data_IF_672855256187
#
_entry.id   IF_672855256187
#
_cell.length_a   1.000
_cell.length_b   1.000
_cell.length_c   1.000
_cell.angle_alpha   90.00
_cell.angle_beta   90.00
_cell.angle_gamma   90.00
#
_symmetry.space_group_name_H-M   'P 1'
#
loop_
_entity.id
_entity.type
_entity.pdbx_description
1 polymer ?
#
# COMPACT_ATOMS: atom_id res chain seq x y z
N UNK A 1 35.88 -18.95 -8.59
CA UNK A 1 35.89 -18.48 -7.48
C UNK A 1 34.23 -17.94 -7.00
N UNK A 2 33.45 -18.03 -7.93
CA UNK A 2 32.37 -17.51 -8.67
C UNK A 2 31.05 -18.71 -7.36
N UNK A 3 30.87 -19.20 -6.88
CA UNK A 3 30.18 -20.03 -6.02
C UNK A 3 29.19 -19.66 -4.58
N UNK A 4 29.30 -18.17 -4.50
CA UNK A 4 28.50 -17.45 -3.03
C UNK A 4 27.88 -16.66 -3.18
N UNK A 5 27.50 -16.38 -4.59
CA UNK A 5 26.61 -15.13 -4.97
C UNK A 5 25.20 -15.67 -5.17
N UNK A 6 24.42 -16.89 -4.51
CA UNK A 6 22.93 -17.11 -4.88
C UNK A 6 22.11 -17.07 -3.40
N UNK A 7 22.34 -16.09 -2.65
CA UNK A 7 21.36 -16.35 -1.51
C UNK A 7 20.46 -15.05 -1.70
N UNK A 8 19.64 -15.03 -2.68
CA UNK A 8 18.92 -14.56 -3.51
C UNK A 8 17.52 -14.34 -2.23
N UNK A 9 17.78 -13.54 -1.21
CA UNK A 9 16.90 -13.58 -0.11
C UNK A 9 15.25 -12.90 -1.09
N UNK A 10 14.45 -13.70 -0.66
CA UNK A 10 12.95 -13.63 -0.95
C UNK A 10 12.78 -12.29 0.01
N UNK A 11 12.92 -10.99 -0.56
CA UNK A 11 12.63 -9.82 -0.15
C UNK A 11 11.20 -9.35 -0.96
N UNK A 12 9.95 -9.62 0.09
CA UNK A 12 8.85 -9.11 -0.03
C UNK A 12 9.21 -7.38 -0.35
N UNK A 13 8.68 -7.31 -1.89
CA UNK A 13 8.81 -5.96 -1.53
C UNK A 13 7.63 -5.40 -1.40
N UNK A 14 8.05 -4.97 -0.06
CA UNK A 14 6.95 -4.14 0.63
C UNK A 14 6.84 -2.52 -0.25
N UNK A 15 6.35 -1.91 -1.17
CA UNK A 15 6.26 -0.76 -1.29
C UNK A 15 6.48 0.15 -0.47
N UNK A 16 7.47 0.55 0.02
CA UNK A 16 8.31 1.53 1.04
C UNK A 16 8.06 2.73 -0.30
N UNK A 17 7.30 3.92 -0.94
CA UNK A 17 8.10 4.76 -1.38
C UNK A 17 8.29 6.06 -0.35
N UNK A 18 9.72 5.94 -0.45
CA UNK A 18 10.22 7.21 0.51
C UNK A 18 10.03 8.64 -0.44
N UNK A 19 9.71 9.13 0.36
CA UNK A 19 9.45 10.67 -0.26
C UNK A 19 10.14 11.69 0.40
N UNK A 20 11.01 12.27 -0.14
CA UNK A 20 11.43 13.04 0.53
C UNK A 20 11.40 14.44 0.01
N UNK A 21 10.81 15.54 0.88
CA UNK A 21 10.49 17.02 1.29
C UNK A 21 11.47 17.74 -0.22
N UNK A 22 9.93 18.62 -0.76
CA UNK A 22 10.85 19.65 -1.49
C UNK A 22 9.57 21.12 -0.75
N UNK A 23 10.22 21.79 0.15
CA UNK A 23 9.81 22.89 -0.26
C UNK A 23 8.99 23.83 -1.44
N UNK A 24 7.88 24.40 -1.30
CA UNK A 24 7.78 25.48 -1.90
C UNK A 24 6.94 26.43 -1.35
N UNK A 25 7.35 27.97 -1.43
CA UNK A 25 7.17 28.93 -1.23
C UNK A 25 5.63 29.79 -1.35
N UNK A 26 5.30 30.48 -0.55
CA UNK A 26 3.91 31.10 -0.44
C UNK A 26 3.83 31.81 -1.70
N UNK A 27 2.64 32.58 -2.20
CA UNK A 27 2.15 33.76 -1.88
C UNK A 27 1.12 34.12 -2.04
N UNK A 28 0.25 34.91 -0.97
CA UNK A 28 -0.50 36.26 -0.68
C UNK A 28 -1.55 36.60 -2.21
N UNK A 29 -2.83 36.42 -1.27
CA UNK A 29 -3.79 37.67 -0.91
C UNK A 29 -4.69 37.92 -2.67
N UNK A 30 -5.56 37.97 -2.89
CA UNK A 30 -6.43 39.15 -2.78
C UNK A 30 -8.11 38.98 -2.35
N UNK A 31 -8.71 39.63 -1.60
CA UNK A 31 -9.66 40.18 -1.06
C UNK A 31 -10.62 40.59 -1.93
N UNK A 32 -12.37 40.18 -2.48
CA UNK A 32 -13.38 40.92 -2.60
C UNK A 32 -14.79 40.50 -2.53
N UNK A 33 -15.08 41.00 -1.44
CA UNK A 33 -16.38 41.86 -1.20
C UNK A 33 -17.69 41.55 -1.50
N UNK A 34 -18.47 41.41 -1.12
CA UNK A 34 -20.06 41.46 -0.38
C UNK A 34 -20.63 42.10 -1.72
N UNK A 35 -21.77 41.43 -1.98
CA UNK A 35 -22.99 42.05 -2.38
C UNK A 35 -24.48 40.77 -2.05
N UNK A 36 -25.09 41.21 -1.16
CA UNK A 36 -26.34 41.61 -0.48
C UNK A 36 -27.87 41.86 -1.47
N UNK A 37 -28.24 40.63 -2.13
CA UNK A 37 -29.91 40.79 -2.44
C UNK A 37 -30.38 40.15 -1.99
N UNK A 38 -31.60 40.54 -1.42
CA UNK A 38 -33.06 39.87 -0.85
C UNK A 38 -33.95 39.47 -2.22
N UNK A 39 -35.36 38.63 -2.01
CA UNK A 39 -36.17 38.97 -2.74
C UNK A 39 -36.75 37.59 -2.14
N UNK A 40 -38.32 38.00 -2.01
CA UNK A 40 -39.84 36.93 -1.13
C UNK A 40 -39.61 36.25 -1.71
N UNK A 41 -39.75 35.04 -0.71
CA UNK A 41 -41.27 34.05 -0.07
C UNK A 41 -42.20 33.74 -1.23
N UNK A 42 -41.68 32.61 -1.85
CA UNK A 42 -43.33 31.62 -2.30
C UNK A 42 -43.27 30.49 -1.78
N UNK A 43 -43.80 29.97 -0.19
CA UNK A 43 -44.09 28.99 0.31
C UNK A 43 -45.36 28.08 -1.08
N UNK A 44 -44.50 27.08 -1.20
CA UNK A 44 -44.86 25.51 -1.64
C UNK A 44 -44.45 24.62 -1.00
N UNK A 45 -45.43 23.50 0.07
CA UNK A 45 -45.10 22.77 0.77
C UNK A 45 -44.82 21.67 -0.17
N UNK A 46 -43.66 21.82 -0.49
CA UNK A 46 -42.89 20.30 -0.93
C UNK A 46 -42.27 19.04 0.15
N UNK A 47 -42.92 17.97 -0.37
CA UNK A 47 -42.52 16.95 0.65
C UNK A 47 -40.71 17.33 0.92
N UNK A 48 -40.11 17.22 2.09
CA UNK A 48 -38.78 17.03 2.77
C UNK A 48 -38.74 15.53 2.68
N UNK A 49 -38.17 15.46 1.32
CA UNK A 49 -37.19 14.35 0.88
C UNK A 49 -35.91 14.92 1.59
N UNK A 50 -35.81 14.21 3.15
CA UNK A 50 -34.16 14.67 3.26
C UNK A 50 -33.39 14.07 2.49
N UNK A 51 -32.38 14.80 1.50
CA UNK A 51 -31.37 14.46 1.29
C UNK A 51 -30.32 13.83 1.47
N UNK A 52 -30.17 12.55 1.91
CA UNK A 52 -29.67 11.56 2.06
C UNK A 52 -28.08 12.20 1.85
N UNK A 53 -27.35 12.37 2.91
CA UNK A 53 -26.15 12.86 2.30
C UNK A 53 -24.94 11.76 2.37
N UNK A 54 -24.46 12.04 0.93
CA UNK A 54 -23.49 10.46 0.19
C UNK A 54 -22.03 11.20 0.98
N UNK A 55 -21.15 10.04 1.07
CA UNK A 55 -19.79 10.43 1.12
C UNK A 55 -19.18 10.59 0.05
N UNK A 56 -19.39 9.73 -1.35
CA UNK A 56 -19.25 10.34 -2.47
C UNK A 56 -20.17 11.08 -3.39
N UNK A 57 -20.11 12.49 -3.41
CA UNK A 57 -21.18 13.57 -3.77
C UNK A 57 -20.47 14.34 -4.87
N UNK A 58 -21.37 14.32 -5.84
CA UNK A 58 -21.45 15.62 -6.92
C UNK A 58 -21.95 16.96 -6.46
N UNK A 59 -21.06 17.69 -7.17
CA UNK A 59 -21.27 18.87 -7.43
C UNK A 59 -21.02 19.73 -8.84
N UNK A 60 -21.91 19.86 -9.37
CA UNK A 60 -22.03 20.11 -11.17
C UNK A 60 -21.19 18.90 -12.00
N UNK A 61 -21.43 17.81 -11.49
CA UNK A 61 -20.89 16.71 -12.67
C UNK A 61 -19.62 16.28 -11.50
N UNK A 62 -18.82 17.22 -10.76
CA UNK A 62 -17.49 16.49 -10.37
C UNK A 62 -17.83 16.17 -8.68
N UNK A 63 -17.25 14.57 -8.48
CA UNK A 63 -17.19 14.19 -7.66
C UNK A 63 -16.39 13.91 -6.64
N UNK A 64 -16.43 14.03 -5.21
CA UNK A 64 -15.23 14.30 -4.07
C UNK A 64 -15.91 12.95 -3.21
N UNK A 65 -14.38 12.91 -2.45
CA UNK A 65 -14.50 12.01 -1.83
C UNK A 65 -14.61 12.17 -0.19
N UNK A 66 -15.32 12.37 0.78
CA UNK A 66 -15.05 12.30 2.16
C UNK A 66 -15.97 10.81 3.10
N UNK A 67 -15.67 10.66 4.09
CA UNK A 67 -16.11 9.55 4.90
C UNK A 67 -17.04 9.71 5.86
N UNK A 68 -18.48 9.04 5.76
CA UNK A 68 -18.84 9.26 6.29
C UNK A 68 -19.07 7.94 7.34
N UNK A 69 -18.80 7.93 8.34
CA UNK A 69 -18.28 6.55 9.38
C UNK A 69 -19.09 6.49 10.41
N UNK A 70 -19.89 5.30 10.45
CA UNK A 70 -21.18 5.14 12.00
C UNK A 70 -20.07 4.70 13.25
N UNK A 71 -20.16 5.62 14.20
CA UNK A 71 -19.39 5.07 15.40
C UNK A 71 -20.00 3.58 16.42
N UNK A 72 -19.25 2.69 16.53
CA UNK A 72 -18.80 1.49 16.49
C UNK A 72 -19.07 0.55 15.63
N UNK A 73 -19.16 0.95 14.41
CA UNK A 73 -19.34 0.22 13.40
C UNK A 73 -17.28 -0.13 13.27
N UNK A 74 -17.52 -1.78 12.55
CA UNK A 74 -16.24 -1.97 12.16
C UNK A 74 -15.71 -1.97 10.33
N UNK A 75 -15.03 -1.50 10.27
CA UNK A 75 -14.52 -1.63 8.47
C UNK A 75 -13.73 -2.99 8.50
N UNK A 76 -14.00 -3.16 7.20
CA UNK A 76 -12.49 -4.25 6.52
C UNK A 76 -11.33 -3.53 5.80
N UNK A 77 -10.70 -4.05 6.36
CA UNK A 77 -9.67 -3.54 5.48
C UNK A 77 -8.62 -5.02 5.31
N UNK A 78 -9.05 -5.42 5.21
CA UNK A 78 -8.07 -6.74 4.53
C UNK A 78 -7.05 -6.83 3.39
N UNK A 79 -6.11 -7.30 2.89
CA UNK A 79 -5.44 -7.67 1.54
C UNK A 79 -5.12 -9.14 1.59
N UNK A 80 -4.98 -9.14 0.63
CA UNK A 80 -4.28 -10.73 -0.21
C UNK A 80 -3.64 -10.11 -1.34
N UNK A 81 -2.52 -10.86 -1.29
CA UNK A 81 -1.53 -10.59 -2.23
C UNK A 81 -1.14 -12.16 -2.45
N UNK A 82 -1.20 -12.74 -4.10
CA UNK A 82 -0.69 -13.53 -4.47
C UNK A 82 0.51 -13.64 -5.23
N UNK A 83 1.41 -13.83 -5.79
CA UNK A 83 2.96 -13.38 -6.38
C UNK A 83 2.63 -14.70 -6.56
N UNK A 84 3.72 -15.06 -8.14
CA UNK A 84 4.12 -16.17 -8.70
C UNK A 84 5.52 -15.47 -9.35
N UNK A 85 6.45 -15.89 -8.85
CA UNK A 85 7.84 -15.58 -9.03
C UNK A 85 8.38 -16.66 -10.07
N UNK A 86 9.06 -15.79 -11.08
CA UNK A 86 10.23 -17.13 -12.02
C UNK A 86 11.29 -16.56 -12.23
N UNK A 87 12.51 -17.09 -11.98
CA UNK A 87 13.68 -17.07 -12.28
C UNK A 87 14.37 -17.80 -13.65
N UNK A 88 14.84 -17.38 -14.39
CA UNK A 88 15.65 -17.51 -15.59
C UNK A 88 17.05 -17.29 -15.59
N UNK A 89 17.82 -18.40 -15.60
CA UNK A 89 19.10 -17.98 -15.41
C UNK A 89 19.75 -17.90 -17.28
N UNK A 90 21.06 -17.96 -17.78
CA UNK A 90 21.56 -17.56 -19.15
C UNK A 90 21.46 -19.17 -20.05
N UNK A 91 21.37 -20.01 -19.12
CA UNK A 91 21.17 -21.40 -20.06
C UNK A 91 19.84 -21.94 -20.14
N UNK A 92 18.70 -20.79 -19.91
CA UNK A 92 17.43 -21.29 -19.99
C UNK A 92 16.73 -22.08 -18.93
N UNK A 93 17.43 -22.00 -17.85
CA UNK A 93 16.51 -22.87 -16.84
C UNK A 93 16.08 -22.43 -15.91
N UNK A 94 14.94 -22.28 -15.72
CA UNK A 94 13.76 -21.62 -15.24
C UNK A 94 13.16 -22.60 -13.37
N UNK A 95 13.56 -21.52 -12.41
CA UNK A 95 12.83 -21.95 -11.49
C UNK A 95 11.67 -20.91 -10.93
N UNK A 96 10.57 -21.41 -10.51
CA UNK A 96 9.26 -21.32 -10.24
C UNK A 96 9.13 -21.01 -8.97
N UNK A 97 8.51 -20.64 -8.17
CA UNK A 97 7.91 -20.19 -6.79
C UNK A 97 6.39 -19.45 -6.48
N UNK A 98 5.28 -20.05 -6.01
CA UNK A 98 4.51 -18.82 -5.51
C UNK A 98 4.66 -18.73 -3.98
N UNK A 99 4.00 -17.28 -4.19
CA UNK A 99 3.49 -17.02 -2.98
C UNK A 99 2.66 -16.16 -2.27
N UNK A 100 1.57 -16.45 -0.95
CA UNK A 100 0.33 -15.81 -0.35
C UNK A 100 0.27 -15.87 0.64
N UNK A 101 0.06 -14.18 0.58
CA UNK A 101 -0.09 -13.14 2.00
C UNK A 101 -1.44 -12.92 2.25
N UNK A 102 -2.13 -13.10 2.98
CA UNK A 102 -3.44 -12.48 3.98
C UNK A 102 -2.81 -12.26 5.22
N UNK A 103 -3.00 -10.27 4.77
CA UNK A 103 -3.00 -9.91 6.18
C UNK A 103 -4.57 -9.06 6.24
N UNK A 104 -5.21 -9.81 7.24
CA UNK A 104 -6.51 -9.50 8.33
C UNK A 104 -6.41 -8.15 8.61
N UNK A 105 -7.27 -6.74 8.50
CA UNK A 105 -7.29 -6.04 8.90
C UNK A 105 -8.25 -5.58 9.26
N UNK A 106 -8.80 -4.98 10.17
CA UNK A 106 -10.01 -3.71 10.59
C UNK A 106 -10.07 -2.61 11.02
N UNK A 107 -10.81 -1.53 10.60
CA UNK A 107 -11.02 0.10 11.39
C UNK A 107 -12.22 -0.34 12.36
N UNK A 108 -11.76 0.16 13.47
CA UNK A 108 -13.06 0.34 14.26
C UNK A 108 -13.40 2.09 14.46
N UNK A 109 -14.39 2.66 14.29
CA UNK A 109 -15.04 4.21 14.36
C UNK A 109 -15.41 3.86 15.98
N UNK A 110 -14.32 4.72 17.21
CA UNK A 110 -14.31 4.43 18.80
C UNK A 110 -14.93 6.06 18.25
N UNK A 111 -14.88 7.26 17.96
CA UNK A 111 -15.88 8.19 18.45
C UNK A 111 -15.42 9.24 17.07
N UNK A 112 -16.86 10.34 16.80
CA UNK A 112 -16.56 11.23 15.91
C UNK A 112 -16.43 12.60 15.90
N UNK A 113 -16.15 13.77 16.14
CA UNK A 113 -16.47 14.93 17.31
C UNK A 113 -15.33 16.03 16.54
N UNK A 114 -15.99 17.10 16.21
CA UNK A 114 -15.48 18.66 16.03
C UNK A 114 -14.81 17.90 14.15
N UNK A 115 -15.35 16.99 13.30
CA UNK A 115 -15.00 16.76 12.10
C UNK A 115 -14.18 15.72 12.16
N UNK A 116 -13.72 15.28 12.83
CA UNK A 116 -12.64 14.04 13.42
C UNK A 116 -12.86 13.21 13.82
N UNK A 117 -12.68 11.89 13.00
CA UNK A 117 -12.92 10.43 13.44
C UNK A 117 -11.70 10.29 14.66
N UNK A 118 -12.09 8.97 15.92
CA UNK A 118 -10.92 8.80 16.24
C UNK A 118 -11.28 6.72 16.01
N UNK A 119 -10.47 6.54 15.36
CA UNK A 119 -10.39 5.42 14.60
C UNK A 119 -9.30 4.21 15.25
N UNK A 120 -9.61 3.09 15.53
CA UNK A 120 -8.69 1.87 16.02
C UNK A 120 -8.23 0.65 15.00
N UNK A 121 -7.39 0.86 14.28
CA UNK A 121 -6.88 -0.43 13.30
C UNK A 121 -6.06 -1.10 14.33
N UNK A 122 -7.21 -2.04 13.69
CA UNK A 122 -6.82 -3.40 14.36
C UNK A 122 -5.64 -4.66 13.35
N UNK A 123 -4.84 -4.84 13.47
CA UNK A 123 -4.21 -6.00 12.97
C UNK A 123 -4.42 -6.82 13.55
N UNK A 124 -5.34 -8.36 12.70
CA UNK A 124 -6.23 -9.52 13.12
C UNK A 124 -5.24 -10.60 12.74
N UNK A 125 -4.71 -11.09 12.09
CA UNK A 125 -3.89 -11.94 11.52
C UNK A 125 -3.13 -11.83 10.53
N UNK A 126 -2.00 -12.45 10.28
CA UNK A 126 -1.29 -13.04 8.91
C UNK A 126 -1.42 -13.87 8.61
N UNK A 127 -1.48 -14.64 7.59
CA UNK A 127 -1.45 -15.94 7.12
C UNK A 127 -0.20 -15.58 5.62
N UNK A 128 1.01 -16.62 5.73
CA UNK A 128 1.94 -16.83 4.96
C UNK A 128 1.76 -17.51 3.92
N UNK A 129 1.60 -18.26 2.72
CA UNK A 129 1.97 -19.64 2.00
C UNK A 129 2.80 -19.32 1.51
N UNK A 130 3.83 -20.21 1.27
CA UNK A 130 5.22 -20.10 -0.36
C UNK A 130 5.50 -21.09 -0.56
N UNK A 131 5.39 -21.78 -1.60
CA UNK A 131 5.58 -23.09 -2.37
C UNK A 131 6.84 -22.75 -3.21
N UNK A 132 7.56 -23.31 -3.43
CA UNK A 132 9.18 -23.86 -4.14
C UNK A 132 9.44 -25.23 -4.27
N UNK A 133 9.77 -25.40 -5.68
CA UNK A 133 10.59 -27.12 -5.55
C UNK A 133 9.44 -28.18 -5.09
N UNK A 134 8.25 -28.04 -5.48
CA UNK A 134 6.78 -28.66 -4.60
C UNK A 134 6.74 -28.77 -3.20
N UNK A 135 7.40 -27.91 -2.84
CA UNK A 135 7.69 -27.73 -0.87
C UNK A 135 6.22 -26.20 -0.66
N UNK A 136 5.87 -26.92 0.55
CA UNK A 136 4.83 -25.34 0.93
C UNK A 136 5.50 -25.61 2.24
N UNK A 137 5.25 -24.18 3.02
CA UNK A 137 5.48 -23.52 3.96
C UNK A 137 4.21 -22.77 4.32
N UNK A 138 4.42 -23.14 5.35
CA UNK A 138 2.62 -22.03 5.76
C UNK A 138 2.95 -21.71 7.67
N UNK A 139 3.62 -20.15 7.29
CA UNK A 139 3.19 -19.28 8.35
C UNK A 139 1.65 -18.70 8.70
N UNK A 140 0.84 -18.81 9.77
CA UNK A 140 -0.25 -18.47 10.38
C UNK A 140 -0.32 -18.20 11.45
N UNK A 141 -0.43 -16.48 11.73
CA UNK A 141 -0.78 -16.26 13.20
C UNK A 141 -1.99 -16.79 14.31
N UNK A 142 -3.05 -17.13 13.23
CA UNK A 142 -3.85 -17.34 14.01
C UNK A 142 -4.13 -19.19 14.26
N UNK A 143 -3.11 -20.15 14.02
CA UNK A 143 -2.89 -21.71 13.86
C UNK A 143 -1.69 -21.64 15.56
N UNK A 144 -1.19 -22.65 15.51
CA UNK A 144 -0.55 -22.97 16.53
C UNK A 144 1.61 -22.64 15.65
N UNK A 145 1.78 -22.10 17.04
CA UNK A 145 3.48 -22.02 16.32
C UNK A 145 3.92 -23.58 15.61
N UNK A 146 4.67 -23.47 14.53
CA UNK A 146 5.67 -23.69 14.04
C UNK A 146 6.44 -24.66 14.63
N UNK A 147 6.73 -25.85 14.47
CA UNK A 147 7.87 -26.59 15.30
C UNK A 147 8.92 -26.29 14.94
N UNK A 148 9.49 -25.84 13.69
CA UNK A 148 10.55 -25.74 13.01
C UNK A 148 11.56 -24.33 13.46
N UNK A 149 12.20 -24.51 14.48
CA UNK A 149 12.42 -23.27 15.03
C UNK A 149 12.62 -22.16 14.09
N UNK A 150 13.15 -22.03 12.86
CA UNK A 150 13.32 -20.68 11.71
C UNK A 150 11.94 -20.29 11.88
N UNK A 151 10.54 -21.23 11.31
CA UNK A 151 9.81 -20.65 11.03
C UNK A 151 8.80 -20.48 12.48
N UNK A 152 9.31 -20.89 13.65
CA UNK A 152 8.55 -20.12 14.81
C UNK A 152 9.11 -18.98 15.13
N UNK A 153 10.77 -18.50 14.79
CA UNK A 153 10.83 -16.91 15.04
C UNK A 153 9.93 -16.49 14.02
N UNK A 154 9.98 -16.45 12.98
CA UNK A 154 8.97 -15.92 11.75
C UNK A 154 8.05 -15.47 12.58
N UNK A 155 7.08 -16.59 13.12
CA UNK A 155 5.54 -17.00 13.48
C UNK A 155 5.32 -16.22 14.37
N UNK A 156 6.43 -15.91 15.84
CA UNK A 156 6.53 -15.37 16.88
C UNK A 156 6.53 -13.93 16.62
N UNK A 157 7.48 -13.16 15.69
CA UNK A 157 7.69 -11.83 14.84
C UNK A 157 5.48 -11.48 14.95
N UNK A 158 5.27 -12.17 13.17
CA UNK A 158 4.49 -12.02 13.09
C UNK A 158 2.98 -11.92 13.81
N UNK A 159 3.32 -12.60 14.79
CA UNK A 159 1.89 -13.33 16.32
C UNK A 159 2.32 -11.82 16.86
N UNK A 160 3.29 -11.11 17.05
CA UNK A 160 3.12 -9.91 18.13
C UNK A 160 3.00 -8.50 17.07
N UNK A 161 3.00 -8.36 15.31
CA UNK A 161 2.26 -7.88 14.81
C UNK A 161 0.91 -7.94 14.67
N UNK A 162 0.14 -9.38 14.56
CA UNK A 162 -1.31 -9.61 14.42
C UNK A 162 -1.45 -9.49 16.24
N UNK A 163 -2.79 -8.73 16.43
CA UNK A 163 -2.58 -8.56 18.13
C UNK A 163 -2.40 -7.08 18.09
N UNK A 164 -1.55 -6.64 16.71
CA UNK A 164 -1.71 -4.91 17.93
C UNK A 164 -2.56 -3.85 17.34
N UNK A 165 -2.64 -2.71 17.78
CA UNK A 165 -4.13 -1.70 17.71
C UNK A 165 -3.15 -0.42 17.49
N UNK A 166 -3.59 0.26 16.75
CA UNK A 166 -2.93 1.78 16.50
C UNK A 166 -4.30 2.62 16.51
N UNK A 167 -4.34 3.77 17.23
CA UNK A 167 -5.34 4.82 17.25
C UNK A 167 -4.61 5.85 16.21
N UNK A 168 -5.92 6.28 15.02
CA UNK A 168 -5.90 7.19 14.33
C UNK A 168 -6.85 8.06 14.23
N UNK A 169 -6.23 9.31 13.73
CA UNK A 169 -7.14 10.57 13.93
C UNK A 169 -6.99 10.69 12.93
N UNK A 170 -7.68 11.18 12.02
CA UNK A 170 -8.71 11.19 10.63
C UNK A 170 -10.13 12.56 10.49
N UNK A 171 -9.51 13.30 9.37
CA UNK A 171 -10.55 14.32 9.45
C UNK A 171 -12.29 13.47 8.19
N UNK A 172 -12.87 14.07 8.20
CA UNK A 172 -14.12 13.57 7.17
C UNK A 172 -13.49 13.55 6.06
N UNK A 173 -12.61 13.93 5.64
CA UNK A 173 -12.34 14.32 3.91
C UNK A 173 -10.75 13.45 4.09
N UNK A 174 -10.44 12.49 4.87
CA UNK A 174 -9.76 10.79 4.97
C UNK A 174 -8.11 11.90 4.95
N UNK A 175 -8.02 12.94 6.01
CA UNK A 175 -6.73 13.50 5.76
C UNK A 175 -6.28 12.97 7.60
N UNK A 176 -5.27 11.92 7.79
CA UNK A 176 -4.85 11.50 8.37
C UNK A 176 -4.00 12.26 9.57
N UNK A 177 -4.19 12.89 10.79
CA UNK A 177 -3.65 14.13 11.41
C UNK A 177 -2.61 12.75 12.36
N UNK A 178 -3.22 11.72 13.35
CA UNK A 178 -2.07 11.45 13.82
C UNK A 178 -2.12 9.61 13.79
N UNK A 179 -1.32 8.65 13.81
CA UNK A 179 -1.39 7.08 14.29
C UNK A 179 -0.47 7.10 15.43
N UNK A 180 -1.09 6.96 16.88
CA UNK A 180 -0.31 6.06 17.69
C UNK A 180 -0.19 4.78 18.13
N UNK A 181 0.21 4.32 19.10
CA UNK A 181 0.27 2.69 19.73
C UNK A 181 1.63 2.11 19.14
N UNK A 182 2.80 2.72 18.44
CA UNK A 182 3.79 2.27 17.41
C UNK A 182 4.79 1.75 18.75
N UNK A 183 4.87 2.73 19.92
CA UNK A 183 5.85 2.56 20.44
C UNK A 183 5.63 1.58 21.56
N UNK A 184 4.39 1.05 21.53
CA UNK A 184 3.89 -0.42 22.50
C UNK A 184 4.42 -1.89 21.37
N UNK A 185 4.10 -1.43 20.16
CA UNK A 185 4.86 -2.45 19.22
C UNK A 185 6.35 -2.74 19.31
N UNK A 186 6.82 -1.68 19.33
CA UNK A 186 8.30 -1.86 19.20
C UNK A 186 8.90 -2.73 20.87
N UNK A 187 8.34 -2.20 22.10
CA UNK A 187 8.39 -3.05 23.63
C UNK A 187 7.86 -4.25 23.21
N UNK A 188 7.06 -4.98 22.68
CA UNK A 188 6.76 -6.48 22.05
C UNK A 188 7.49 -6.62 21.33
N UNK A 189 8.11 -6.25 20.12
CA UNK A 189 9.05 -6.36 19.33
C UNK A 189 10.61 -7.02 19.49
N UNK A 190 11.03 -6.08 20.79
CA UNK A 190 12.01 -6.03 21.52
C UNK A 190 12.30 -7.09 21.76
N UNK A 191 10.67 -7.64 23.02
CA UNK A 191 10.65 -8.91 23.66
C UNK A 191 10.69 -10.23 23.29
N UNK A 192 10.00 -9.99 21.83
CA UNK A 192 9.77 -10.95 21.06
C UNK A 192 11.40 -11.86 20.59
N UNK A 193 11.94 -10.63 19.92
CA UNK A 193 13.26 -11.24 19.55
C UNK A 193 14.38 -11.35 20.43
N UNK A 194 14.32 -10.84 21.99
CA UNK A 194 15.39 -10.70 22.86
C UNK A 194 15.93 -12.03 23.29
N UNK A 195 14.88 -13.17 22.93
CA UNK A 195 15.25 -14.55 23.46
C UNK A 195 15.76 -15.05 21.80
N UNK A 196 15.76 -14.63 20.56
CA UNK A 196 16.43 -15.02 19.28
C UNK A 196 17.73 -14.72 18.99
N UNK A 197 18.03 -13.20 19.65
CA UNK A 197 18.90 -12.61 19.43
C UNK A 197 19.55 -12.31 20.31
N UNK A 198 20.53 -13.23 20.83
CA UNK A 198 22.20 -12.54 22.06
C UNK A 198 22.61 -11.78 21.76
N UNK A 199 23.36 -11.66 20.71
CA UNK A 199 24.69 -10.63 20.52
C UNK A 199 23.48 -9.84 20.94
N UNK A 200 23.90 -8.40 21.31
CA UNK A 200 23.76 -7.32 21.96
C UNK A 200 23.22 -6.41 20.74
N UNK A 201 24.53 -5.81 20.05
CA UNK A 201 24.59 -5.03 18.83
C UNK A 201 24.12 -5.20 17.29
N UNK A 202 23.45 -6.70 17.50
CA UNK A 202 22.27 -7.38 16.39
C UNK A 202 21.14 -7.30 16.57
N UNK A 203 20.86 -7.55 18.08
CA UNK A 203 19.38 -7.03 18.70
C UNK A 203 19.07 -5.54 18.45
N UNK A 204 20.08 -4.66 18.89
CA UNK A 204 19.98 -3.44 18.47
C UNK A 204 19.90 -2.86 17.20
N UNK A 205 20.60 -3.38 16.33
CA UNK A 205 20.76 -3.05 14.75
C UNK A 205 19.24 -3.79 13.68
N UNK A 206 18.85 -4.80 14.63
CA UNK A 206 17.56 -5.39 13.57
C UNK A 206 16.55 -4.55 14.33
N UNK A 207 16.24 -3.91 15.64
CA UNK A 207 14.86 -2.86 16.36
C UNK A 207 14.88 -1.77 15.37
N UNK A 208 16.35 -1.27 15.12
CA UNK A 208 16.56 0.24 14.28
C UNK A 208 16.16 0.29 12.69
N UNK A 209 16.52 -1.38 12.50
CA UNK A 209 15.86 -1.87 11.17
C UNK A 209 14.64 -1.93 11.09
N UNK A 210 13.87 -2.58 12.33
CA UNK A 210 12.61 -2.81 12.35
C UNK A 210 11.75 -1.28 12.40
N UNK A 211 12.03 -0.32 13.17
CA UNK A 211 11.36 0.92 13.17
C UNK A 211 11.84 1.76 11.71
N UNK A 212 12.86 1.54 11.17
CA UNK A 212 12.95 1.75 9.88
C UNK A 212 11.59 1.88 8.49
N UNK A 213 11.58 0.33 8.68
CA UNK A 213 10.39 0.11 8.04
C UNK A 213 8.80 -0.30 8.27
N UNK A 214 8.86 0.29 10.00
CA UNK A 214 7.92 0.27 10.68
C UNK A 214 7.50 1.01 11.30
N UNK A 215 6.84 2.71 10.93
CA UNK A 215 7.39 4.00 11.46
C UNK A 215 5.60 4.77 11.36
N UNK A 216 5.77 5.47 12.48
CA UNK A 216 4.32 6.46 12.21
C UNK A 216 4.15 6.90 10.81
N UNK A 217 5.00 7.77 9.76
CA UNK A 217 4.78 8.24 9.03
C UNK A 217 4.75 7.47 7.67
N UNK A 218 5.64 6.25 8.11
CA UNK A 218 4.89 4.98 6.70
C UNK A 218 3.92 4.28 7.09
N UNK A 219 3.29 4.06 8.08
CA UNK A 219 1.98 3.66 8.39
C UNK A 219 0.68 4.73 7.70
N UNK A 220 1.18 6.13 8.30
CA UNK A 220 0.35 7.40 8.11
C UNK A 220 0.03 7.16 6.70
N UNK A 221 1.30 7.13 6.09
CA UNK A 221 1.03 7.05 4.24
C UNK A 221 0.62 6.09 3.82
N UNK A 222 0.61 4.85 4.22
CA UNK A 222 0.36 3.39 3.61
C UNK A 222 -1.25 3.13 3.86
N UNK A 223 -1.58 4.43 5.36
CA UNK A 223 -3.59 3.91 5.33
C UNK A 223 -4.24 5.13 4.39
N UNK A 224 -3.56 6.03 4.79
CA UNK A 224 -3.69 7.20 4.00
C UNK A 224 -4.08 6.92 2.27
N UNK A 225 -2.72 6.33 1.74
CA UNK A 225 -2.88 6.14 0.14
C UNK A 225 -4.34 4.84 0.11
N UNK A 226 -4.23 3.86 1.06
CA UNK A 226 -5.31 3.17 1.11
C UNK A 226 -6.68 3.47 1.23
N UNK A 227 -6.82 4.50 1.42
CA UNK A 227 -8.35 4.74 1.65
C UNK A 227 -8.97 5.79 0.75
N UNK A 228 -7.95 7.25 0.37
CA UNK A 228 -8.04 8.08 0.28
C UNK A 228 -7.92 8.05 -1.36
N UNK A 229 -8.64 7.83 -2.22
CA UNK A 229 -8.63 6.96 -3.71
C UNK A 229 -9.38 8.18 -4.83
N UNK A 230 -10.23 9.23 -4.66
CA UNK A 230 -10.44 10.14 -5.03
C UNK A 230 -9.57 11.59 -5.12
N UNK A 231 -9.52 12.38 -5.98
CA UNK A 231 -8.22 13.40 -5.66
C UNK A 231 -9.47 14.33 -5.26
N UNK A 232 -8.61 14.93 -4.34
CA UNK A 232 -8.85 16.33 -3.38
C UNK A 232 -9.48 17.60 -3.84
N UNK A 233 -9.15 17.51 -5.42
CA UNK A 233 -10.17 18.86 -6.35
C UNK A 233 -11.03 18.22 -6.75
N UNK A 234 -11.61 16.94 -6.92
CA UNK A 234 -12.52 15.98 -7.49
C UNK A 234 -12.42 15.95 -8.87
N UNK A 235 -13.28 14.89 -9.55
CA UNK A 235 -13.42 14.51 -10.57
C UNK A 235 -14.39 13.95 -11.23
N UNK A 236 -15.02 14.23 -12.73
CA UNK A 236 -15.81 13.97 -13.48
C UNK A 236 -15.73 12.14 -13.87
N UNK A 237 -17.15 11.74 -14.22
CA UNK A 237 -17.18 10.44 -14.59
C UNK A 237 -16.85 10.57 -16.24
N UNK A 238 -15.78 9.78 -16.47
CA UNK A 238 -14.50 9.47 -17.69
C UNK A 238 -13.40 9.97 -17.53
N UNK A 239 -13.52 10.76 -16.65
CA UNK A 239 -11.98 11.56 -16.45
C UNK A 239 -10.73 10.92 -15.43
N UNK A 240 -9.60 11.35 -15.96
CA UNK A 240 -8.64 10.17 -15.44
C UNK A 240 -7.62 11.22 -14.59
N UNK A 241 -7.24 10.76 -13.47
CA UNK A 241 -5.35 11.50 -12.62
C UNK A 241 -4.48 10.23 -12.68
N UNK A 242 -3.12 10.92 -12.69
CA UNK A 242 -2.12 9.94 -12.68
C UNK A 242 -1.58 10.02 -11.08
N UNK A 243 -0.81 9.43 -10.32
CA UNK A 243 0.33 9.03 -9.66
C UNK A 243 1.20 8.72 -9.90
N UNK A 244 2.91 9.36 -9.15
CA UNK A 244 4.04 8.98 -9.74
C UNK A 244 4.46 8.51 -8.46
N UNK A 245 5.03 7.31 -8.30
CA UNK A 245 5.78 6.78 -7.28
C UNK A 245 7.21 6.67 -7.50
N UNK A 246 7.96 6.86 -6.69
CA UNK A 246 9.71 6.42 -7.04
C UNK A 246 9.63 4.84 -6.43
N UNK A 247 10.12 4.22 -7.38
CA UNK A 247 10.47 2.94 -6.84
C UNK A 247 11.89 2.65 -6.38
N UNK A 248 12.96 3.24 -7.01
CA UNK A 248 14.50 3.29 -6.35
C UNK A 248 14.31 4.48 -5.70
N UNK A 249 15.21 4.59 -4.64
CA UNK A 249 15.50 5.82 -3.71
C UNK A 249 16.14 6.73 -4.44
N UNK A 250 16.82 6.47 -5.17
CA UNK A 250 17.73 7.52 -5.92
C UNK A 250 16.78 8.31 -6.80
N UNK A 251 14.99 7.95 -6.86
CA UNK A 251 14.20 8.41 -8.08
C UNK A 251 14.35 8.33 -9.21
N UNK A 252 15.12 7.63 -10.33
CA UNK A 252 15.48 7.04 -10.73
C UNK A 252 14.69 6.09 -11.79
N UNK A 253 13.72 5.29 -11.06
CA UNK A 253 12.81 4.06 -11.55
C UNK A 253 11.43 5.24 -10.63
N UNK A 254 10.65 5.42 -11.70
CA UNK A 254 8.73 5.15 -11.20
C UNK A 254 8.21 4.42 -11.58
N UNK A 255 6.82 4.08 -11.01
CA UNK A 255 5.90 3.53 -11.49
C UNK A 255 4.62 5.10 -11.94
N UNK A 256 3.87 4.51 -12.66
CA UNK A 256 3.12 6.04 -13.31
C UNK A 256 1.69 5.17 -13.23
N UNK A 257 0.92 5.40 -12.24
CA UNK A 257 -0.82 4.67 -12.02
C UNK A 257 -1.58 6.08 -12.73
N UNK A 258 -2.37 5.68 -13.81
CA UNK A 258 -3.27 6.56 -13.92
C UNK A 258 -4.52 5.48 -13.35
N UNK A 259 -5.87 6.37 -12.78
CA UNK A 259 -6.86 6.41 -12.49
C UNK A 259 -7.98 7.10 -13.59
N UNK A 260 -9.42 6.37 -13.33
CA UNK A 260 -10.20 6.84 -14.23
C UNK A 260 -11.47 6.47 -13.43
N UNK A 261 -12.26 7.51 -13.16
CA UNK A 261 -13.55 7.45 -12.79
C UNK A 261 -14.69 6.88 -13.63
N UNK A 262 -14.96 5.78 -13.50
CA UNK A 262 -15.31 4.91 -14.56
C UNK A 262 -17.11 5.08 -14.27
N UNK A 263 -17.87 5.25 -13.13
CA UNK A 263 -18.87 5.15 -12.96
C UNK A 263 -19.47 5.39 -11.48
N UNK A 264 -20.27 6.00 -10.75
CA UNK A 264 -20.78 6.61 -9.61
C UNK A 264 -22.29 6.02 -9.46
N UNK A 265 -22.78 4.72 -9.37
CA UNK A 265 -24.16 5.04 -9.10
C UNK A 265 -24.95 3.86 -8.37
N UNK A 266 -25.95 3.12 -8.17
CA UNK A 266 -26.14 2.18 -7.57
C UNK A 266 -25.60 1.83 -6.05
N UNK A 267 -25.36 3.28 -5.26
CA UNK A 267 -24.49 3.36 -3.92
C UNK A 267 -22.58 2.67 -4.19
N UNK A 268 -22.22 2.52 -5.42
CA UNK A 268 -20.78 2.78 -5.72
C UNK A 268 -20.41 3.77 -6.19
N UNK A 269 -19.32 4.02 -6.08
CA UNK A 269 -18.58 4.52 -7.34
C UNK A 269 -17.41 3.33 -7.33
N UNK A 270 -16.90 3.17 -9.10
CA UNK A 270 -16.10 2.41 -10.24
C UNK A 270 -14.98 3.53 -10.21
N UNK A 271 -13.55 3.09 -10.56
CA UNK A 271 -12.41 3.42 -10.81
C UNK A 271 -11.67 2.09 -11.26
N UNK A 272 -11.41 2.24 -12.32
CA UNK A 272 -10.00 1.89 -12.88
C UNK A 272 -8.69 2.07 -12.73
N UNK A 273 -8.02 1.46 -13.06
CA UNK A 273 -6.38 1.21 -12.76
C UNK A 273 -5.58 1.09 -13.75
N UNK A 274 -4.87 1.87 -14.25
CA UNK A 274 -3.55 1.54 -15.62
C UNK A 274 -2.44 2.24 -15.53
N UNK A 275 -1.15 1.66 -15.48
CA UNK A 275 0.20 2.09 -15.51
C UNK A 275 0.89 1.24 -15.12
N UNK A 276 2.43 1.19 -14.79
CA UNK A 276 3.57 0.77 -14.22
C UNK A 276 4.81 1.19 -14.37
N UNK A 277 5.85 0.23 -14.80
CA UNK A 277 7.38 0.99 -15.03
C UNK A 277 7.69 1.47 -16.22
N UNK A 278 7.83 2.27 -16.94
CA UNK A 278 8.52 2.11 -17.95
C UNK A 278 9.31 1.41 -18.06
N UNK A 279 10.23 0.85 -19.33
CA UNK A 279 11.68 -0.07 -19.60
C UNK A 279 12.47 1.38 -18.78
N UNK A 280 13.25 0.60 -17.88
CA UNK A 280 14.54 1.46 -17.34
C UNK A 280 15.63 0.72 -17.68
N UNK A 281 16.72 1.17 -18.00
CA UNK A 281 18.16 0.66 -18.07
C UNK A 281 18.54 1.49 -17.45
N UNK A 282 20.20 0.40 -17.19
CA UNK A 282 21.41 0.96 -16.26
C UNK A 282 22.36 0.07 -17.03
N UNK A 283 23.85 0.88 -17.34
CA UNK A 283 25.17 -0.21 -17.69
C UNK A 283 26.04 0.56 -16.68
N UNK A 284 26.85 -0.60 -15.90
CA UNK A 284 27.88 0.36 -15.43
C UNK A 284 28.86 -0.42 -15.87
N UNK A 285 30.16 -0.17 -16.11
CA UNK A 285 31.45 -0.69 -16.22
C UNK A 285 32.50 -0.15 -15.09
N UNK A 286 32.76 -1.41 -15.25
CA UNK A 286 34.02 -1.97 -14.73
C UNK A 286 35.10 -2.87 -14.89
N UNK A 287 36.14 -2.05 -14.66
CA UNK A 287 37.72 -3.06 -14.73
C UNK A 287 37.09 -4.36 -15.97
N UNK A 288 36.58 -3.50 -17.21
CA UNK A 288 36.38 -4.31 -18.23
C UNK A 288 35.35 -5.50 -18.63
N UNK A 289 34.37 -5.29 -16.86
CA UNK A 289 33.05 -5.69 -17.11
C UNK A 289 31.78 -4.61 -17.35
N UNK A 290 30.93 -5.22 -17.71
CA UNK A 290 29.82 -4.30 -18.02
C UNK A 290 28.67 -5.13 -17.41
N UNK A 291 27.81 -4.65 -16.17
CA UNK A 291 27.19 -5.10 -15.73
C UNK A 291 25.61 -3.91 -16.06
N UNK A 292 24.61 -4.32 -16.51
CA UNK A 292 23.34 -4.13 -17.20
C UNK A 292 22.62 -4.94 -16.13
N UNK A 293 21.18 -3.50 -16.02
CA UNK A 293 20.21 -3.82 -15.05
C UNK A 293 18.82 -3.06 -15.28
N UNK A 294 17.94 -3.89 -16.09
CA UNK A 294 16.64 -3.38 -16.59
C UNK A 294 15.55 -3.82 -15.72
N UNK A 295 14.59 -2.83 -15.81
CA UNK A 295 13.21 -3.25 -15.23
C UNK A 295 12.08 -2.29 -16.20
N UNK A 296 11.06 -3.40 -16.00
CA UNK A 296 9.74 -2.65 -16.50
C UNK A 296 8.50 -3.84 -15.24
N UNK A 297 7.27 -2.89 -15.75
CA UNK A 297 6.37 -3.54 -15.30
C UNK A 297 5.31 -2.84 -15.58
N UNK A 298 3.74 -3.18 -15.95
CA UNK A 298 2.91 -2.79 -15.85
C UNK A 298 1.78 -3.62 -14.81
N UNK A 299 0.77 -2.55 -14.51
CA UNK A 299 -0.43 -2.89 -13.41
C UNK A 299 -1.42 -2.33 -14.28
N UNK A 300 -2.76 -3.04 -13.71
CA UNK A 300 -4.19 -2.81 -14.12
C UNK A 300 -4.85 -2.97 -13.03
N UNK A 301 -5.88 -2.66 -13.16
CA UNK A 301 -7.15 -3.06 -11.88
C UNK A 301 -8.37 -2.46 -11.51
N UNK A 302 -9.08 -2.44 -10.76
CA UNK A 302 -10.43 -1.48 -10.20
C UNK A 302 -10.18 -1.50 -8.90
N UNK A 303 -10.79 -0.41 -8.50
CA UNK A 303 -11.53 0.26 -6.70
C UNK A 303 -12.96 0.00 -6.99
N UNK A 304 -13.71 -0.58 -6.21
CA UNK A 304 -14.90 -0.21 -5.79
C UNK A 304 -15.02 0.69 -4.45
N UNK A 305 -15.42 1.77 -4.38
CA UNK A 305 -16.14 2.83 -3.19
C UNK A 305 -17.65 3.11 -3.01
N UNK A 306 -18.03 2.39 -1.21
CA UNK A 306 -19.10 2.79 -0.79
C UNK A 306 -19.43 4.35 -1.29
N UNK A 307 -20.36 4.44 -1.98
CA UNK A 307 -21.08 5.99 -2.20
C UNK A 307 -21.62 6.13 -0.89
N UNK A 308 -21.82 5.98 0.00
CA UNK A 308 -22.64 6.35 0.95
C UNK A 308 -21.66 6.72 2.77
N UNK A 309 -20.33 5.70 2.52
CA UNK A 309 -19.58 5.99 3.63
C UNK A 309 -18.70 6.11 3.14
N UNK A 310 -18.20 6.37 1.87
CA UNK A 310 -16.42 6.76 1.17
C UNK A 310 -15.20 5.40 1.49
N UNK A 311 -15.76 4.60 2.08
CA UNK A 311 -15.04 3.41 2.17
C UNK A 311 -14.53 2.54 1.31
N UNK A 312 -13.36 2.27 1.15
CA UNK A 312 -13.43 1.02 -0.53
C UNK A 312 -14.06 -0.53 0.36
N UNK A 313 -14.99 -0.64 -0.98
CA UNK A 313 -15.51 -1.83 -0.63
C UNK A 313 -14.97 -3.45 -1.41
N UNK A 314 -14.10 -2.95 -2.51
CA UNK A 314 -13.11 -4.27 -2.52
C UNK A 314 -12.24 -3.28 -3.85
N UNK A 315 -10.75 -3.97 -4.17
CA UNK A 315 -10.36 -3.58 -4.89
C UNK A 315 -9.31 -5.18 -5.31
N UNK A 316 -8.80 -4.35 -6.55
CA UNK A 316 -7.99 -5.96 -7.50
C UNK A 316 -7.18 -5.66 -8.18
N UNK A 317 -5.78 -5.61 -8.37
CA UNK A 317 -4.78 -4.96 -8.74
C UNK A 317 -4.10 -6.65 -9.28
N UNK A 318 -4.07 -6.08 -10.99
CA UNK A 318 -3.04 -7.46 -11.22
C UNK A 318 -1.89 -6.73 -11.62
N UNK A 319 -0.40 -6.97 -11.13
CA UNK A 319 1.14 -6.45 -11.29
C UNK A 319 1.80 -7.19 -11.92
N UNK A 320 2.53 -6.87 -12.89
CA UNK A 320 3.62 -7.69 -13.92
C UNK A 320 4.95 -6.87 -13.54
N UNK A 321 6.13 -7.40 -13.42
CA UNK A 321 7.50 -7.27 -13.07
C UNK A 321 8.31 -8.01 -13.73
N UNK A 322 9.38 -7.74 -14.85
CA UNK A 322 10.40 -8.19 -15.42
C UNK A 322 11.55 -7.11 -14.68
N UNK A 323 12.42 -8.14 -14.46
CA UNK A 323 14.28 -7.04 -13.73
C UNK A 323 14.55 -8.28 -14.87
N UNK A 324 15.81 -8.03 -15.45
CA UNK A 324 16.85 -8.33 -16.13
C UNK A 324 17.91 -8.39 -15.49
N UNK A 325 19.17 -8.64 -15.33
CA UNK A 325 20.68 -8.39 -14.98
C UNK A 325 21.15 -9.04 -15.91
N UNK A 326 22.24 -8.28 -16.25
CA UNK A 326 23.26 -9.34 -17.37
C UNK A 326 24.84 -8.55 -16.85
N UNK A 327 25.75 -9.23 -16.84
CA UNK A 327 27.42 -9.13 -17.16
C UNK A 327 27.84 -9.83 -18.06
N UNK A 328 29.41 -8.77 -18.84
CA UNK A 328 29.36 -9.39 -19.81
C UNK A 328 30.88 -9.01 -19.54
N UNK A 329 32.17 -9.47 -20.28
CA UNK A 329 33.09 -9.42 -20.14
C UNK A 329 33.89 -9.10 -21.47
N UNK A 330 32.85 -8.57 -22.85
CA UNK A 330 33.15 -8.89 -24.09
C UNK A 330 32.82 -10.19 -24.68
N UNK A 331 33.30 -10.95 -23.84
CA UNK A 331 33.79 -12.55 -24.70
C UNK A 331 32.71 -13.57 -24.09
N UNK A 332 31.99 -13.31 -22.81
CA UNK A 332 30.63 -14.00 -22.41
C UNK A 332 29.97 -13.46 -21.64
N UNK A 333 28.84 -13.85 -21.40
CA UNK A 333 27.41 -12.90 -21.17
C UNK A 333 26.95 -13.60 -20.18
N UNK A 334 26.26 -13.78 -19.15
CA UNK A 334 25.81 -13.92 -18.21
C UNK A 334 24.30 -13.03 -17.99
N UNK A 335 23.42 -13.80 -17.70
CA UNK A 335 21.93 -13.25 -17.42
C UNK A 335 21.10 -13.75 -16.39
N UNK A 336 20.65 -13.29 -15.83
CA UNK A 336 19.15 -13.57 -14.77
C UNK A 336 18.16 -12.59 -15.55
N UNK A 337 16.96 -13.34 -15.58
CA UNK A 337 15.64 -12.75 -16.05
C UNK A 337 14.73 -13.25 -14.29
N UNK A 338 14.17 -12.10 -13.85
CA UNK A 338 13.21 -12.43 -12.89
C UNK A 338 11.94 -11.62 -12.96
N UNK A 339 11.08 -12.68 -13.48
CA UNK A 339 9.49 -12.01 -13.67
C UNK A 339 8.81 -11.88 -12.31
N UNK A 340 8.03 -11.27 -12.21
CA UNK A 340 6.74 -11.43 -10.84
C UNK A 340 5.34 -11.07 -11.52
N UNK A 341 4.56 -12.37 -11.68
CA UNK A 341 3.14 -11.91 -11.55
C UNK A 341 2.33 -12.11 -10.44
N UNK A 342 2.00 -10.68 -9.94
CA UNK A 342 1.16 -10.22 -8.25
C UNK A 342 -0.51 -10.03 -8.96
N UNK A 343 -0.99 -10.40 -7.87
CA UNK A 343 -2.74 -10.47 -7.94
C UNK A 343 -2.82 -10.08 -6.19
N UNK A 344 -3.11 -8.25 -5.70
CA UNK A 344 -3.32 -7.89 -5.00
C UNK A 344 -5.04 -7.21 -4.56
N UNK A 345 -5.55 -7.83 -3.96
CA UNK A 345 -7.20 -7.49 -3.76
C UNK A 345 -7.56 -7.25 -2.54
N UNK A 346 -7.81 -6.18 -1.93
CA UNK A 346 -8.52 -5.71 -0.62
C UNK A 346 -10.19 -5.91 -0.55
N UNK A 347 -10.46 -5.98 0.63
CA UNK A 347 -11.91 -6.57 0.96
C UNK A 347 -12.24 -6.17 2.26
#
# INVERSE_FOLDING_TARGET
>A
MIKRILAIGIIGMTLAACSQDKKTTENTDKKSTTTTENTEKTTTEEEKTESVVMAISDSAGVYTQKFILEKGKTYPFSSTQKEIQTIKDHTGKSMSGTQEVVDERNVVVENFENGVYELTLNIIGKKMTSTADGKTVVIDTKAAAPKEEQLKNIWNINKVLAGSKFTVKMKENGEVISISGINDLYAKIEKAVSPLIKDANAKKAFIEQFKQGFNEKLIKEEFSKGINILPKKGVKIGESWTETDNITPDGKVKSSVTYTLTKVENGIAEISIKGGIPLKSEKQTQQGVTATISIEGTQQGNITIDQNTGWIKKSSLNIKTTNKQSMTDGKQTESVTQTSDSTITIN
#
